data_IF_927774023721
#
_entry.id   IF_927774023721
#
_cell.length_a   1.000
_cell.length_b   1.000
_cell.length_c   1.000
_cell.angle_alpha   90.00
_cell.angle_beta   90.00
_cell.angle_gamma   90.00
#
_symmetry.space_group_name_H-M   'P 1'
#
loop_
_entity.id
_entity.type
_entity.pdbx_description
1 polymer ?
#
# COMPACT_ATOMS: atom_id res chain seq x y z
N UNK A 1 -15.59 43.18 -7.09
CA UNK A 1 -15.34 41.80 -8.01
C UNK A 1 -14.94 41.01 -7.67
N UNK A 2 -14.84 40.18 -6.65
CA UNK A 2 -14.22 38.47 -6.59
C UNK A 2 -14.38 37.44 -7.50
N UNK A 3 -13.32 37.07 -8.44
CA UNK A 3 -12.80 36.21 -8.85
C UNK A 3 -13.58 34.68 -8.50
N UNK A 4 -14.53 33.91 -8.29
CA UNK A 4 -14.22 32.16 -7.71
C UNK A 4 -13.17 31.59 -8.79
N UNK A 5 -12.26 31.36 -7.87
CA UNK A 5 -11.52 30.09 -8.51
C UNK A 5 -11.84 28.61 -8.53
N UNK A 6 -13.06 28.28 -9.45
CA UNK A 6 -13.22 26.61 -9.16
C UNK A 6 -12.20 25.87 -9.62
N UNK A 7 -11.35 25.90 -8.73
CA UNK A 7 -10.30 24.36 -8.45
C UNK A 7 -11.01 23.43 -9.26
N UNK A 8 -10.12 23.03 -10.77
CA UNK A 8 -10.80 21.95 -11.62
C UNK A 8 -10.27 20.90 -11.33
N UNK A 9 -11.17 20.13 -10.40
CA UNK A 9 -10.59 19.20 -9.81
C UNK A 9 -10.17 17.98 -10.85
N UNK A 10 -7.86 17.55 -10.66
CA UNK A 10 -7.96 16.72 -11.65
C UNK A 10 -8.44 15.78 -11.75
N UNK A 11 -9.00 15.30 -12.67
CA UNK A 11 -9.77 13.85 -13.17
C UNK A 11 -8.90 12.96 -12.45
N UNK A 12 -9.01 12.07 -11.23
CA UNK A 12 -8.32 11.13 -10.50
C UNK A 12 -8.75 9.95 -11.16
N UNK A 13 -7.52 9.25 -11.85
CA UNK A 13 -7.56 7.75 -12.57
C UNK A 13 -8.14 7.10 -11.51
N UNK A 14 -9.32 7.31 -11.52
CA UNK A 14 -10.05 6.13 -10.24
C UNK A 14 -10.04 4.28 -10.96
N UNK A 15 -9.56 4.00 -12.15
CA UNK A 15 -9.57 2.81 -12.43
C UNK A 15 -8.24 2.16 -12.34
N UNK A 16 -6.97 3.03 -11.91
CA UNK A 16 -6.08 2.12 -10.89
C UNK A 16 -6.65 1.66 -9.53
N UNK A 17 -7.17 2.20 -9.45
CA UNK A 17 -7.97 2.16 -7.61
C UNK A 17 -8.89 0.78 -7.77
N UNK A 18 -9.84 0.63 -8.81
CA UNK A 18 -10.51 -0.65 -9.28
C UNK A 18 -9.62 -1.83 -9.21
N UNK A 19 -8.68 -1.56 -9.76
CA UNK A 19 -8.06 -2.98 -10.01
C UNK A 19 -6.77 -3.26 -9.00
N UNK A 20 -6.39 -2.52 -8.59
CA UNK A 20 -5.93 -2.73 -6.71
C UNK A 20 -7.13 -3.63 -5.59
N UNK A 21 -7.95 -2.50 -5.82
CA UNK A 21 -9.24 -3.21 -4.90
C UNK A 21 -9.61 -4.33 -4.85
N UNK A 22 -9.87 -4.65 -6.62
CA UNK A 22 -10.46 -5.99 -6.98
C UNK A 22 -9.32 -7.10 -6.74
N UNK A 23 -8.07 -6.79 -6.82
CA UNK A 23 -7.00 -7.47 -7.04
C UNK A 23 -6.73 -8.70 -5.32
N UNK A 24 -7.19 -6.95 -4.36
CA UNK A 24 -6.92 -7.11 -3.15
C UNK A 24 -8.02 -8.12 -2.34
N UNK A 25 -9.46 -8.09 -3.26
CA UNK A 25 -11.12 -8.29 -2.49
C UNK A 25 -11.01 -9.46 -3.26
N UNK A 26 -10.22 -10.01 -4.76
CA UNK A 26 -10.33 -11.60 -4.81
C UNK A 26 -9.72 -12.43 -3.91
N UNK A 27 -8.21 -11.66 -3.55
CA UNK A 27 -7.25 -13.01 -3.27
C UNK A 27 -7.90 -12.81 -1.17
N UNK A 28 -8.79 -11.82 -1.12
CA UNK A 28 -9.66 -11.96 0.43
C UNK A 28 -10.65 -13.17 0.42
N UNK A 29 -11.05 -13.13 -0.71
CA UNK A 29 -12.56 -13.89 -0.99
C UNK A 29 -12.11 -15.35 -1.36
N UNK A 30 -10.93 -15.66 -2.38
CA UNK A 30 -10.71 -16.89 -2.13
C UNK A 30 -10.13 -17.56 -1.24
N UNK A 31 -9.16 -16.80 -0.23
CA UNK A 31 -9.00 -17.36 0.81
C UNK A 31 -10.32 -17.47 1.60
N UNK A 32 -10.91 -16.90 2.15
CA UNK A 32 -12.73 -16.94 2.75
C UNK A 32 -12.91 -18.56 2.11
N UNK A 33 -12.76 -18.82 0.53
CA UNK A 33 -14.09 -19.64 -0.07
C UNK A 33 -13.22 -21.21 0.45
N UNK A 34 -11.54 -20.55 0.31
CA UNK A 34 -10.91 -22.40 1.07
C UNK A 34 -11.14 -22.87 2.56
N UNK A 35 -11.04 -21.42 3.36
CA UNK A 35 -11.68 -21.84 4.75
C UNK A 35 -12.86 -22.59 5.00
N UNK A 36 -13.69 -22.28 3.99
CA UNK A 36 -15.04 -22.50 4.25
C UNK A 36 -15.27 -24.07 3.71
N UNK A 37 -14.50 -24.54 2.74
CA UNK A 37 -14.27 -25.72 2.19
C UNK A 37 -14.03 -26.40 2.71
N UNK A 38 -12.78 -26.21 3.74
CA UNK A 38 -11.65 -26.64 4.31
C UNK A 38 -13.06 -27.02 5.95
N UNK A 39 -13.89 -26.31 6.26
CA UNK A 39 -14.60 -26.50 7.47
C UNK A 39 -15.51 -27.48 7.15
N UNK A 40 -16.30 -27.26 5.87
CA UNK A 40 -17.35 -27.83 5.51
C UNK A 40 -16.70 -29.66 5.34
N UNK A 41 -14.92 -29.42 4.66
CA UNK A 41 -14.67 -30.80 4.88
C UNK A 41 -14.75 -31.86 6.29
N UNK A 42 -14.08 -30.94 7.26
CA UNK A 42 -14.25 -31.01 8.44
C UNK A 42 -15.43 -31.69 9.34
N UNK A 43 -16.47 -30.82 9.12
CA UNK A 43 -17.89 -31.36 9.70
C UNK A 43 -18.50 -32.37 9.27
N UNK A 44 -17.98 -32.51 7.45
CA UNK A 44 -18.63 -34.01 7.08
C UNK A 44 -18.03 -34.60 7.31
N UNK A 45 -16.48 -35.03 7.45
CA UNK A 45 -15.77 -36.14 8.31
C UNK A 45 -15.92 -36.60 9.83
N UNK A 46 -16.27 -35.38 10.77
CA UNK A 46 -17.20 -35.14 11.78
C UNK A 46 -18.39 -35.96 11.70
N UNK A 47 -19.34 -34.97 11.22
CA UNK A 47 -20.94 -36.24 11.54
C UNK A 47 -20.71 -36.87 10.85
N UNK A 48 -20.11 -37.76 9.69
CA UNK A 48 -19.84 -39.03 9.31
C UNK A 48 -19.76 -40.14 10.26
N UNK A 49 -18.31 -39.70 11.34
CA UNK A 49 -17.50 -40.16 12.52
C UNK A 49 -19.50 -40.35 13.56
N UNK A 50 -19.81 -39.38 13.93
CA UNK A 50 -20.82 -39.64 15.22
C UNK A 50 -22.14 -40.06 14.76
N UNK A 51 -21.92 -39.86 13.34
CA UNK A 51 -23.78 -40.38 13.29
C UNK A 51 -23.01 -42.50 12.84
N UNK A 52 -22.47 -42.77 12.80
CA UNK A 52 -21.90 -44.06 12.06
C UNK A 52 -21.86 -45.29 13.38
N UNK A 53 -21.26 -44.33 15.02
CA UNK A 53 -21.01 -45.29 15.65
C UNK A 53 -22.07 -44.93 17.10
N UNK A 54 -23.18 -43.84 16.67
CA UNK A 54 -24.18 -43.80 18.02
C UNK A 54 -25.19 -44.66 17.29
N UNK A 55 -25.70 -44.99 16.38
CA UNK A 55 -26.81 -46.08 16.11
C UNK A 55 -26.90 -47.55 17.27
N UNK A 56 -26.23 -47.54 17.15
CA UNK A 56 -26.24 -49.43 17.78
C UNK A 56 -25.80 -49.55 19.42
N UNK A 57 -25.30 -48.12 20.22
CA UNK A 57 -24.74 -48.70 21.43
C UNK A 57 -25.61 -47.36 22.76
N UNK A 58 -26.13 -46.56 22.43
CA UNK A 58 -26.12 -45.31 23.88
C UNK A 58 -27.76 -44.97 23.98
N UNK A 59 -28.48 -45.44 24.37
CA UNK A 59 -29.93 -44.65 24.31
C UNK A 59 -29.81 -43.74 25.77
N UNK A 60 -29.24 -43.70 26.13
CA UNK A 60 -29.21 -42.62 27.85
C UNK A 60 -27.81 -41.77 28.30
N UNK A 61 -27.49 -41.62 27.87
CA UNK A 61 -25.83 -40.71 28.25
C UNK A 61 -25.57 -39.41 27.33
N UNK A 62 -25.87 -39.83 25.78
CA UNK A 62 -25.21 -39.21 24.87
C UNK A 62 -25.86 -37.84 24.51
N UNK A 63 -27.09 -37.80 24.92
CA UNK A 63 -27.96 -36.47 24.79
C UNK A 63 -27.28 -34.98 25.20
N UNK A 64 -26.30 -35.51 26.54
CA UNK A 64 -26.02 -34.16 26.99
C UNK A 64 -24.87 -33.11 25.78
N UNK A 65 -24.08 -34.15 25.44
CA UNK A 65 -22.48 -33.81 24.70
C UNK A 65 -22.85 -32.97 23.27
N UNK A 66 -23.95 -33.78 22.56
CA UNK A 66 -24.21 -33.26 21.72
C UNK A 66 -25.49 -32.26 21.25
N UNK A 67 -26.03 -32.08 22.13
CA UNK A 67 -26.45 -30.67 22.58
C UNK A 67 -26.21 -29.98 22.74
N UNK A 68 -24.70 -29.89 23.60
CA UNK A 68 -23.91 -28.70 24.00
C UNK A 68 -23.20 -28.22 22.87
N UNK A 69 -22.70 -29.02 21.54
CA UNK A 69 -21.94 -29.01 20.85
C UNK A 69 -22.69 -28.09 19.37
N UNK A 70 -23.78 -28.58 19.23
CA UNK A 70 -24.18 -27.80 17.91
C UNK A 70 -24.59 -26.43 18.18
N UNK A 71 -24.72 -26.18 19.41
CA UNK A 71 -24.95 -24.42 18.99
C UNK A 71 -23.34 -23.38 19.39
N UNK A 72 -22.23 -23.94 19.99
CA UNK A 72 -21.61 -23.44 20.43
C UNK A 72 -20.64 -24.10 18.31
N UNK A 73 -20.76 -25.05 17.82
CA UNK A 73 -20.33 -24.97 16.73
C UNK A 73 -21.28 -24.41 15.80
N UNK A 74 -22.32 -23.65 15.60
CA UNK A 74 -22.91 -22.78 15.38
C UNK A 74 -22.49 -21.11 15.30
N UNK A 75 -22.31 -20.78 16.65
CA UNK A 75 -21.95 -19.83 17.37
C UNK A 75 -20.33 -19.76 16.82
N UNK A 76 -19.72 -21.08 16.77
CA UNK A 76 -18.26 -20.71 16.42
C UNK A 76 -18.39 -20.36 14.55
N UNK A 77 -18.86 -20.91 14.05
CA UNK A 77 -19.64 -20.34 12.64
C UNK A 77 -19.29 -18.91 12.07
N UNK A 78 -20.75 -18.52 12.75
CA UNK A 78 -21.20 -17.38 13.11
C UNK A 78 -20.20 -16.02 13.28
N UNK A 79 -19.21 -16.63 14.40
CA UNK A 79 -18.50 -15.67 14.97
C UNK A 79 -17.14 -15.64 13.47
N UNK A 80 -17.15 -16.22 13.13
CA UNK A 80 -16.21 -16.96 11.79
C UNK A 80 -15.97 -15.84 10.57
N UNK A 81 -17.73 -16.44 10.08
CA UNK A 81 -18.42 -15.57 9.45
C UNK A 81 -18.14 -13.88 9.47
N UNK A 82 -19.07 -13.61 10.28
CA UNK A 82 -18.71 -12.18 10.82
C UNK A 82 -17.57 -11.28 10.67
N UNK A 83 -16.41 -11.54 11.46
CA UNK A 83 -15.23 -12.08 11.59
C UNK A 83 -14.82 -11.60 10.01
N UNK A 84 -14.56 -12.56 9.09
CA UNK A 84 -14.04 -13.09 7.91
C UNK A 84 -14.91 -11.19 6.98
N UNK A 85 -16.44 -11.46 7.34
CA UNK A 85 -16.77 -10.32 6.23
C UNK A 85 -16.12 -8.81 7.01
N UNK A 86 -16.08 -8.88 8.06
CA UNK A 86 -15.18 -7.45 8.40
C UNK A 86 -13.95 -7.14 7.77
N UNK A 87 -13.14 -8.41 8.04
CA UNK A 87 -11.76 -8.34 7.18
C UNK A 87 -11.98 -7.75 5.85
N UNK A 88 -13.28 -8.74 4.89
CA UNK A 88 -12.97 -8.72 3.58
C UNK A 88 -13.41 -6.86 3.26
N UNK A 89 -14.23 -5.90 4.20
CA UNK A 89 -14.77 -4.92 4.20
C UNK A 89 -13.59 -4.35 4.59
N UNK A 90 -12.77 -3.95 5.76
CA UNK A 90 -11.98 -3.43 6.11
C UNK A 90 -11.47 -3.05 5.59
N UNK A 91 -10.38 -4.39 5.14
CA UNK A 91 -8.51 -4.69 5.05
C UNK A 91 -8.56 -3.78 3.21
N UNK A 92 -9.02 -4.26 2.22
CA UNK A 92 -8.83 -3.72 1.17
C UNK A 92 -8.71 -2.41 1.01
N UNK A 93 -9.76 -1.59 1.90
CA UNK A 93 -10.02 0.06 2.24
C UNK A 93 -8.57 0.67 3.26
N UNK A 94 -8.24 -0.27 3.99
CA UNK A 94 -6.83 0.17 4.37
C UNK A 94 -5.70 0.93 3.90
N UNK A 95 -5.71 -0.18 2.85
CA UNK A 95 -4.31 -0.54 1.92
C UNK A 95 -4.62 0.93 1.03
N UNK A 96 -5.61 0.50 0.05
CA UNK A 96 -6.36 1.33 -0.96
C UNK A 96 -5.63 2.93 -0.80
N UNK A 97 -5.89 3.26 0.42
CA UNK A 97 -5.78 4.63 0.41
C UNK A 97 -4.55 5.28 0.58
N UNK A 98 -3.65 4.65 1.28
CA UNK A 98 -2.13 4.81 1.37
C UNK A 98 -1.69 4.93 0.26
N UNK A 99 -1.76 3.71 -0.84
CA UNK A 99 -1.32 3.49 -2.27
C UNK A 99 -1.40 4.71 -3.13
N UNK A 100 -3.21 5.39 -2.69
CA UNK A 100 -3.42 6.07 -3.93
C UNK A 100 -2.89 8.18 -3.53
N UNK A 101 -2.55 7.37 -1.91
CA UNK A 101 -1.89 9.08 -2.08
C UNK A 101 -0.09 9.12 -2.09
N UNK A 102 0.69 8.00 -2.25
CA UNK A 102 1.88 7.42 -2.95
C UNK A 102 2.20 7.99 -4.48
N UNK A 103 0.76 7.42 -5.14
CA UNK A 103 0.47 7.29 -7.16
C UNK A 103 0.17 8.97 -6.91
N UNK A 104 -0.46 9.97 -6.24
CA UNK A 104 -1.23 10.77 -6.43
C UNK A 104 -0.04 12.17 -6.32
N UNK A 105 0.47 12.02 -5.05
CA UNK A 105 0.97 13.14 -4.45
C UNK A 105 2.39 12.61 -4.56
N UNK A 106 3.19 11.71 -4.28
CA UNK A 106 4.20 11.69 -4.18
C UNK A 106 5.03 11.37 -5.78
N UNK A 107 4.32 10.61 -7.05
CA UNK A 107 4.29 10.76 -8.37
C UNK A 107 4.46 11.53 -8.95
N UNK A 108 3.29 12.67 -8.50
CA UNK A 108 2.65 13.79 -9.06
C UNK A 108 3.34 15.11 -8.83
N UNK A 109 3.87 14.95 -7.69
CA UNK A 109 5.01 16.17 -7.09
C UNK A 109 6.55 15.62 -7.77
N UNK A 110 6.58 14.64 -8.26
CA UNK A 110 7.78 14.29 -8.93
C UNK A 110 8.15 14.40 -10.06
N UNK A 111 6.92 14.27 -10.92
CA UNK A 111 6.42 14.40 -12.04
C UNK A 111 6.95 16.18 -12.29
N UNK A 112 6.55 16.64 -11.92
CA UNK A 112 6.49 17.99 -11.60
C UNK A 112 7.60 18.93 -11.55
N UNK A 113 8.69 17.91 -11.00
CA UNK A 113 10.15 18.38 -10.77
C UNK A 113 10.23 19.12 -9.13
N UNK A 114 8.87 18.92 -8.23
CA UNK A 114 8.63 19.44 -7.09
C UNK A 114 9.80 18.32 -6.16
N UNK A 115 10.78 18.52 -6.07
CA UNK A 115 11.80 17.67 -4.65
C UNK A 115 11.54 18.80 -3.07
N UNK A 116 10.37 19.92 -2.95
CA UNK A 116 10.14 20.61 -1.86
C UNK A 116 9.67 19.84 -0.83
N UNK A 117 8.50 19.24 -1.77
CA UNK A 117 7.07 18.53 -1.18
C UNK A 117 8.12 17.50 0.06
N UNK A 118 7.18 17.10 0.37
CA UNK A 118 7.54 16.03 1.66
C UNK A 118 6.19 14.79 2.20
N UNK A 119 6.30 13.92 1.49
CA UNK A 119 5.38 13.29 1.60
C UNK A 119 4.97 12.26 2.99
N UNK A 120 3.63 12.44 3.73
CA UNK A 120 3.20 11.95 4.72
C UNK A 120 2.09 11.13 4.50
N UNK A 121 1.81 10.06 5.72
CA UNK A 121 0.80 9.23 5.57
C UNK A 121 0.01 9.53 7.12
N UNK A 122 -1.09 9.16 7.35
CA UNK A 122 -1.82 8.99 8.58
C UNK A 122 -1.03 8.27 9.35
N UNK A 123 -1.59 8.42 10.82
CA UNK A 123 -0.74 8.04 11.54
C UNK A 123 -1.19 6.06 12.11
N UNK A 124 -2.43 6.03 11.29
CA UNK A 124 -3.22 4.54 11.28
C UNK A 124 -3.13 3.86 10.18
N UNK A 125 -2.17 4.69 9.06
CA UNK A 125 -2.39 3.68 7.95
C UNK A 125 -0.97 2.74 8.02
N UNK A 126 -1.09 1.49 7.11
CA UNK A 126 -0.31 0.18 7.81
C UNK A 126 0.99 0.43 7.38
N UNK A 127 1.78 1.44 6.65
CA UNK A 127 3.39 2.08 5.89
C UNK A 127 3.57 3.23 6.39
N UNK A 128 3.71 2.95 7.87
CA UNK A 128 4.90 4.17 8.30
C UNK A 128 5.82 4.11 7.99
N UNK A 129 6.85 3.56 7.68
CA UNK A 129 7.92 3.76 7.38
C UNK A 129 8.20 4.07 6.04
N UNK A 130 7.24 3.35 4.96
CA UNK A 130 7.47 4.56 3.72
C UNK A 130 7.51 6.07 3.64
N UNK A 131 7.10 7.11 4.29
CA UNK A 131 6.61 8.30 4.13
C UNK A 131 8.40 8.64 4.67
N UNK A 132 9.05 8.40 5.49
CA UNK A 132 10.62 8.67 5.85
C UNK A 132 11.29 7.90 4.92
N UNK A 133 10.97 6.68 3.73
CA UNK A 133 12.16 6.40 3.23
C UNK A 133 12.23 6.93 1.60
N UNK A 134 10.57 7.42 1.23
CA UNK A 134 10.57 8.10 0.25
C UNK A 134 10.89 10.00 0.72
N UNK A 135 11.09 10.04 1.61
CA UNK A 135 11.60 11.85 2.16
C UNK A 135 13.22 11.80 1.97
N UNK A 136 13.39 10.44 2.22
CA UNK A 136 15.02 10.72 2.42
C UNK A 136 15.51 10.72 1.08
N UNK A 137 14.84 9.53 -0.25
CA UNK A 137 15.00 9.28 -1.65
C UNK A 137 15.05 10.95 -1.99
N UNK A 138 13.79 11.67 -1.83
CA UNK A 138 13.28 13.06 -2.25
C UNK A 138 15.10 14.06 -2.31
N UNK A 139 15.76 14.41 -0.68
CA UNK A 139 16.62 14.75 0.22
C UNK A 139 17.52 14.76 -0.94
N UNK A 140 17.78 13.58 -1.22
CA UNK A 140 19.50 12.92 -2.26
C UNK A 140 19.29 13.16 -3.20
N UNK A 141 17.78 13.33 -4.09
CA UNK A 141 17.89 14.24 -5.26
C UNK A 141 17.55 15.89 -5.29
N UNK A 142 17.26 16.34 -4.31
CA UNK A 142 17.16 17.49 -4.00
C UNK A 142 18.66 17.80 -3.97
N UNK A 143 19.40 17.26 -3.04
CA UNK A 143 20.83 17.45 -2.72
C UNK A 143 21.72 17.27 -3.96
N UNK A 144 21.28 16.74 -4.89
CA UNK A 144 22.30 16.29 -5.93
C UNK A 144 22.07 17.42 -7.06
N UNK A 145 20.63 17.71 -7.22
CA UNK A 145 20.10 18.71 -8.40
C UNK A 145 20.67 20.12 -7.35
N UNK A 146 20.62 20.51 -6.39
CA UNK A 146 21.63 21.55 -6.03
C UNK A 146 23.03 21.78 -5.99
N UNK A 147 23.63 20.61 -6.18
CA UNK A 147 24.99 20.52 -6.57
C UNK A 147 25.19 21.16 -7.88
N UNK A 148 24.34 20.18 -8.90
CA UNK A 148 24.87 20.54 -9.67
C UNK A 148 24.32 22.10 -10.35
N UNK A 149 23.29 22.37 -9.71
CA UNK A 149 23.11 24.24 -10.30
C UNK A 149 23.78 25.09 -9.87
N UNK A 150 24.19 24.68 -8.60
CA UNK A 150 25.64 25.58 -7.79
C UNK A 150 27.02 25.59 -9.27
N UNK A 151 27.27 24.29 -9.45
CA UNK A 151 28.14 24.16 -10.41
C UNK A 151 27.81 25.07 -11.56
N UNK A 152 26.54 25.37 -12.24
CA UNK A 152 26.33 25.58 -13.12
C UNK A 152 26.30 27.63 -13.09
N UNK A 153 26.15 27.50 -11.96
CA UNK A 153 25.49 28.79 -11.70
C UNK A 153 27.34 29.63 -11.37
N UNK A 154 27.92 28.82 -10.93
CA UNK A 154 29.73 29.25 -10.40
C UNK A 154 30.45 29.18 -11.81
N UNK A 155 29.56 28.21 -12.76
CA UNK A 155 30.45 28.46 -14.50
C UNK A 155 30.05 29.89 -15.05
N UNK A 156 28.42 29.92 -15.04
CA UNK A 156 28.03 31.23 -15.44
C UNK A 156 28.24 32.33 -14.96
N UNK A 157 29.16 32.59 -14.09
CA UNK A 157 29.63 33.84 -12.91
C UNK A 157 31.22 33.62 -13.74
N UNK A 158 31.82 33.35 -13.94
CA UNK A 158 33.33 32.86 -13.93
C UNK A 158 33.50 32.95 -15.20
N UNK A 159 32.14 32.86 -16.23
CA UNK A 159 31.90 33.39 -17.66
C UNK A 159 31.89 35.00 -17.74
N UNK A 160 31.12 35.34 -17.02
CA UNK A 160 30.51 36.96 -17.07
C UNK A 160 31.53 37.72 -16.63
N UNK A 161 32.86 36.92 -15.75
CA UNK A 161 34.11 37.84 -15.31
C UNK A 161 35.03 37.37 -16.35
N UNK A 162 34.80 36.95 -17.62
CA UNK A 162 35.88 37.03 -18.38
C UNK A 162 36.80 35.51 -18.24
N UNK A 163 36.79 34.66 -17.13
CA UNK A 163 37.29 33.78 -16.56
C UNK A 163 37.19 32.45 -17.22
N UNK A 164 37.38 32.29 -18.49
CA UNK A 164 37.14 30.97 -19.15
C UNK A 164 37.22 29.38 -18.91
N UNK A 165 38.72 29.73 -18.55
CA UNK A 165 39.43 28.51 -17.75
C UNK A 165 38.66 28.02 -17.03
N UNK A 166 38.41 29.15 -15.99
CA UNK A 166 37.82 28.74 -14.55
C UNK A 166 35.88 27.98 -14.69
N UNK A 167 35.40 28.98 -15.86
CA UNK A 167 34.56 28.20 -16.24
C UNK A 167 34.40 26.87 -16.80
N UNK A 168 35.52 26.66 -17.28
CA UNK A 168 35.84 25.28 -18.35
C UNK A 168 35.99 24.12 -17.24
N UNK A 169 36.87 24.77 -15.76
CA UNK A 169 36.94 23.98 -14.94
C UNK A 169 35.22 23.35 -14.21
N UNK A 170 34.84 23.84 -13.48
CA UNK A 170 33.44 24.52 -12.95
C UNK A 170 32.74 22.94 -13.88
N UNK A 171 32.48 23.27 -15.63
CA UNK A 171 31.58 22.70 -16.27
C UNK A 171 32.13 21.05 -16.11
N UNK A 172 33.22 21.20 -16.29
CA UNK A 172 34.36 19.19 -16.32
C UNK A 172 34.32 18.96 -14.83
N UNK A 173 33.77 19.66 -13.66
CA UNK A 173 33.42 19.01 -12.33
C UNK A 173 31.88 18.59 -12.08
N UNK A 174 30.94 19.19 -12.56
CA UNK A 174 29.50 18.99 -13.03
C UNK A 174 29.53 17.93 -14.24
N UNK A 175 30.08 17.55 -14.53
CA UNK A 175 30.16 16.70 -15.92
C UNK A 175 30.58 15.16 -14.92
N UNK A 176 32.38 15.19 -14.02
CA UNK A 176 32.43 14.10 -13.21
C UNK A 176 31.89 14.22 -12.57
N UNK A 177 30.97 14.81 -11.49
CA UNK A 177 29.62 14.68 -10.73
C UNK A 177 28.45 13.92 -11.32
N UNK A 178 28.10 14.26 -12.73
CA UNK A 178 26.88 13.37 -13.10
C UNK A 178 27.49 12.04 -13.45
N UNK A 179 28.57 11.52 -13.72
CA UNK A 179 29.19 10.49 -14.09
C UNK A 179 28.83 9.67 -13.30
N UNK A 180 29.73 10.27 -11.78
CA UNK A 180 29.82 9.66 -10.77
C UNK A 180 28.16 8.99 -9.77
N UNK A 181 27.70 10.00 -10.26
CA UNK A 181 26.21 10.20 -8.92
C UNK A 181 25.16 9.76 -9.61
N UNK A 182 25.02 9.69 -10.81
CA UNK A 182 23.61 9.72 -11.86
C UNK A 182 23.93 8.33 -12.95
N UNK A 183 23.53 7.37 -13.00
CA UNK A 183 23.35 6.50 -13.86
C UNK A 183 22.06 6.72 -14.68
N UNK A 184 22.73 6.86 -15.99
CA UNK A 184 21.77 7.47 -17.56
C UNK A 184 22.55 6.62 -18.29
#
# INVERSE_FOLDING_TARGET
MGRTGMERRKRLNLRIKRDLQVWILKRTVFSMIIGMIIGFIILYFFSHRELGETYWQAHITIRRVSDLLVPVMVAAGVAGFLGSLLLLIFFPQKIAGPVYRLERDFVGHLQEGDLTFRFRLRKDDPFQTLPQAINRAVESLQSRVREVARGVEAARKALEEGKVEEARRELQRVEEFLKNNLKF
#
